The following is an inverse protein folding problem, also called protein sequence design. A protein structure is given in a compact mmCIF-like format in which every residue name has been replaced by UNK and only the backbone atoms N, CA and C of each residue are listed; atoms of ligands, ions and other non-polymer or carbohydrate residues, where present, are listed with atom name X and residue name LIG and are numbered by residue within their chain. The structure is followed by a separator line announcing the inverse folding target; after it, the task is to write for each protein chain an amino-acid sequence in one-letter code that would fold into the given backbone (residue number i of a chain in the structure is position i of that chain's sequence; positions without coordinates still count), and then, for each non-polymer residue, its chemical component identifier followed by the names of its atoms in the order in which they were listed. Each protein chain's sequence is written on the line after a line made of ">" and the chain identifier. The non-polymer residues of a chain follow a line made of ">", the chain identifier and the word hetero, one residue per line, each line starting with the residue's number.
data_IF_288586994093
#
_entry.id   IF_288586994093
#
_cell.length_a   1.000
_cell.length_b   1.000
_cell.length_c   1.000
_cell.angle_alpha   90.00
_cell.angle_beta   90.00
_cell.angle_gamma   90.00
#
_symmetry.space_group_name_H-M   'P 1'
#
loop_
_entity.id
_entity.type
_entity.pdbx_description
1 polymer ?
#
# COMPACT_ATOMS: atom_id res chain seq x y z
N UNK A 1 -28.92 33.30 -40.56
CA UNK A 1 -28.23 32.67 -39.18
C UNK A 1 -28.85 31.93 -37.90
N UNK A 2 -29.80 32.78 -37.28
CA UNK A 2 -30.39 32.79 -35.72
C UNK A 2 -31.23 31.54 -36.04
N UNK A 3 -32.03 31.62 -37.87
CA UNK A 3 -33.62 30.76 -38.09
C UNK A 3 -32.79 29.34 -38.24
N UNK A 4 -31.30 29.56 -38.96
CA UNK A 4 -30.86 27.94 -39.25
C UNK A 4 -30.41 27.46 -37.76
N UNK A 5 -29.89 28.19 -37.10
CA UNK A 5 -29.28 27.41 -35.99
C UNK A 5 -30.87 26.51 -35.13
N UNK A 6 -31.71 27.63 -35.56
CA UNK A 6 -32.91 27.26 -34.31
C UNK A 6 -33.44 26.29 -35.19
N UNK A 7 -33.37 25.62 -36.48
CA UNK A 7 -33.68 24.30 -37.78
C UNK A 7 -32.64 23.43 -37.06
N UNK A 8 -31.51 23.75 -37.07
CA UNK A 8 -30.42 22.70 -36.85
C UNK A 8 -30.45 21.90 -35.31
N UNK A 9 -30.82 22.55 -34.67
CA UNK A 9 -30.82 22.17 -32.75
C UNK A 9 -29.01 22.54 -32.41
N UNK A 10 -28.13 23.30 -33.39
CA UNK A 10 -26.99 23.47 -33.35
C UNK A 10 -26.90 24.70 -32.59
N UNK A 11 -26.36 24.99 -31.53
CA UNK A 11 -25.89 26.12 -30.98
C UNK A 11 -25.28 27.58 -31.22
N UNK A 12 -25.60 28.74 -31.53
CA UNK A 12 -24.42 29.83 -32.39
C UNK A 12 -23.77 29.89 -31.94
N UNK A 13 -23.12 29.75 -30.87
CA UNK A 13 -21.85 29.73 -30.02
C UNK A 13 -20.46 28.53 -30.96
N UNK A 14 -21.46 27.27 -31.41
CA UNK A 14 -20.90 26.33 -31.73
C UNK A 14 -20.67 26.36 -33.04
N UNK A 15 -21.30 27.38 -34.18
CA UNK A 15 -21.63 27.22 -35.40
C UNK A 15 -20.19 28.57 -35.36
N UNK A 16 -19.88 29.76 -34.66
CA UNK A 16 -18.61 30.69 -34.70
C UNK A 16 -17.30 30.02 -34.19
N UNK A 17 -17.54 28.96 -33.33
CA UNK A 17 -16.38 28.11 -32.92
C UNK A 17 -15.74 27.63 -33.92
N UNK A 18 -16.15 26.96 -35.52
CA UNK A 18 -15.81 26.35 -36.63
C UNK A 18 -15.01 27.20 -37.46
N UNK A 19 -15.27 28.24 -37.41
CA UNK A 19 -15.17 29.20 -39.03
C UNK A 19 -13.79 29.88 -38.51
N UNK A 20 -12.59 29.78 -39.17
CA UNK A 20 -11.09 30.00 -39.05
C UNK A 20 -10.30 28.73 -39.45
N UNK A 21 -9.24 28.85 -40.42
CA UNK A 21 -8.11 28.11 -39.93
C UNK A 21 -7.44 28.86 -38.58
N UNK A 22 -7.28 28.19 -37.58
CA UNK A 22 -6.52 28.53 -36.53
C UNK A 22 -4.90 28.87 -36.65
N UNK A 23 -4.92 30.34 -36.77
CA UNK A 23 -3.72 30.81 -37.73
C UNK A 23 -2.99 30.10 -35.76
N UNK A 24 -1.85 29.33 -36.15
CA UNK A 24 -0.70 29.08 -35.38
C UNK A 24 -0.12 30.62 -34.75
N UNK A 25 0.06 30.87 -33.22
CA UNK A 25 0.53 31.86 -32.96
C UNK A 25 2.27 31.77 -32.95
N UNK A 26 3.11 32.60 -33.54
CA UNK A 26 4.44 32.22 -33.59
C UNK A 26 4.78 32.20 -32.39
N UNK A 27 4.16 32.62 -31.33
CA UNK A 27 4.28 32.93 -29.87
C UNK A 27 4.04 31.20 -29.00
N UNK A 28 2.94 30.91 -29.70
CA UNK A 28 2.62 29.71 -29.07
C UNK A 28 3.28 28.45 -29.64
N UNK A 29 3.66 28.20 -30.45
CA UNK A 29 5.01 27.77 -31.37
C UNK A 29 6.51 27.50 -30.63
N UNK A 30 6.74 28.71 -30.33
CA UNK A 30 7.97 28.90 -29.53
C UNK A 30 8.09 28.70 -28.37
N UNK A 31 7.05 28.77 -27.79
CA UNK A 31 6.96 28.37 -26.41
C UNK A 31 6.61 26.62 -26.24
N UNK A 32 6.08 25.92 -27.61
CA UNK A 32 6.15 24.95 -27.51
C UNK A 32 7.28 23.90 -27.96
N UNK A 33 8.01 24.63 -28.08
CA UNK A 33 9.39 24.18 -28.88
C UNK A 33 10.36 23.77 -26.78
N UNK A 34 9.80 25.02 -26.53
CA UNK A 34 10.67 24.78 -24.64
C UNK A 34 9.75 23.62 -24.32
N UNK A 35 8.76 24.16 -23.57
CA UNK A 35 7.91 22.99 -23.27
C UNK A 35 8.26 21.39 -24.30
N UNK A 36 8.33 20.89 -25.20
CA UNK A 36 8.77 19.91 -25.96
C UNK A 36 10.73 19.66 -25.60
N UNK A 37 11.26 20.50 -25.62
CA UNK A 37 13.33 20.38 -25.22
C UNK A 37 13.08 19.65 -23.75
N UNK A 38 12.26 20.53 -22.29
CA UNK A 38 12.41 20.00 -21.15
C UNK A 38 11.34 19.00 -21.09
N UNK A 39 10.44 18.54 -21.49
CA UNK A 39 9.44 17.50 -21.67
C UNK A 39 10.42 16.47 -21.92
N UNK A 40 11.40 16.13 -22.94
CA UNK A 40 12.02 15.37 -23.30
C UNK A 40 13.08 14.84 -22.58
N UNK A 41 13.55 16.08 -21.55
CA UNK A 41 14.64 16.07 -20.25
C UNK A 41 13.77 15.13 -19.35
N UNK A 42 12.89 15.67 -18.66
CA UNK A 42 11.73 15.82 -17.82
C UNK A 42 10.75 15.45 -17.95
N UNK A 43 9.93 14.25 -18.23
CA UNK A 43 8.98 14.00 -18.69
C UNK A 43 7.80 13.84 -17.84
N UNK A 44 8.49 13.92 -16.39
CA UNK A 44 7.58 14.05 -14.88
C UNK A 44 7.04 15.71 -15.31
N UNK A 45 7.42 16.71 -15.49
CA UNK A 45 6.96 18.07 -15.56
C UNK A 45 5.62 17.68 -16.11
N UNK A 46 4.27 17.97 -15.30
CA UNK A 46 3.07 18.26 -15.35
C UNK A 46 2.87 20.05 -15.41
N UNK A 47 1.99 20.58 -16.16
CA UNK A 47 1.84 21.78 -16.14
C UNK A 47 1.89 22.84 -15.42
N UNK A 48 1.95 22.14 -13.62
CA UNK A 48 2.49 23.34 -12.51
C UNK A 48 3.77 23.70 -12.84
N UNK A 49 4.47 22.59 -13.21
CA UNK A 49 6.26 22.47 -12.93
C UNK A 49 6.79 22.97 -14.42
N UNK A 50 5.88 23.27 -15.76
CA UNK A 50 6.59 23.41 -16.49
C UNK A 50 6.33 25.18 -16.81
N UNK A 51 4.99 25.25 -16.14
CA UNK A 51 4.91 26.96 -15.80
C UNK A 51 6.06 27.63 -15.17
N UNK A 52 6.48 26.69 -14.21
CA UNK A 52 7.40 27.53 -13.00
C UNK A 52 8.29 27.72 -14.03
N UNK A 53 9.18 26.53 -14.59
CA UNK A 53 10.36 26.49 -15.58
C UNK A 53 10.64 27.68 -17.10
N UNK A 54 8.90 27.42 -17.26
CA UNK A 54 9.00 28.27 -18.18
C UNK A 54 9.47 30.26 -17.56
N UNK A 55 8.44 30.20 -16.59
CA UNK A 55 9.26 31.86 -15.84
C UNK A 55 10.12 32.28 -15.53
N UNK A 56 11.08 31.16 -15.05
CA UNK A 56 12.10 31.12 -14.72
C UNK A 56 13.30 31.43 -15.72
N UNK A 57 13.37 30.88 -16.81
CA UNK A 57 13.48 31.35 -17.85
C UNK A 57 13.08 32.76 -19.07
N UNK A 58 12.24 33.72 -18.17
CA UNK A 58 12.13 34.84 -18.40
C UNK A 58 10.36 35.34 -19.73
N UNK A 59 9.74 33.96 -19.20
CA UNK A 59 8.41 33.73 -20.16
C UNK A 59 7.07 33.97 -19.22
N UNK A 60 6.64 34.94 -19.31
CA UNK A 60 5.52 35.32 -18.56
C UNK A 60 3.91 34.97 -18.63
N UNK A 61 4.00 33.26 -18.63
CA UNK A 61 3.16 32.25 -19.40
C UNK A 61 2.23 32.00 -17.94
N UNK A 62 1.11 31.98 -17.84
CA UNK A 62 -0.15 31.47 -17.52
C UNK A 62 -0.41 29.95 -17.32
N UNK A 63 -0.95 29.34 -15.69
CA UNK A 63 -1.11 27.69 -16.21
C UNK A 63 -2.12 27.65 -17.32
N UNK A 64 -3.08 28.03 -17.68
CA UNK A 64 -4.03 27.76 -18.81
C UNK A 64 -3.36 27.35 -19.82
N UNK A 65 -2.56 28.56 -20.53
CA UNK A 65 -2.04 28.55 -21.13
C UNK A 65 -0.80 27.26 -21.56
N UNK A 66 -0.18 27.38 -20.80
CA UNK A 66 0.94 25.36 -20.76
C UNK A 66 0.08 24.42 -20.79
N UNK A 67 -1.29 24.66 -20.06
CA UNK A 67 -2.10 23.13 -20.35
C UNK A 67 -2.59 23.08 -21.67
N UNK A 68 -3.11 24.20 -22.60
CA UNK A 68 -3.40 24.33 -23.78
C UNK A 68 -2.37 23.64 -24.63
N UNK A 69 -0.91 24.30 -24.50
CA UNK A 69 -0.38 23.92 -25.23
C UNK A 69 0.13 22.44 -25.21
N UNK A 70 0.42 21.75 -23.85
CA UNK A 70 0.46 20.14 -23.72
C UNK A 70 0.21 19.39 -24.35
N UNK A 71 -1.49 19.93 -24.03
CA UNK A 71 -2.33 18.87 -24.76
C UNK A 71 -2.32 19.26 -25.73
N UNK A 72 -2.48 19.92 -26.84
CA UNK A 72 -2.20 19.93 -28.12
C UNK A 72 -1.22 19.21 -28.60
N UNK A 73 0.06 19.14 -27.88
CA UNK A 73 1.03 18.36 -28.34
C UNK A 73 1.32 16.88 -27.88
N UNK A 74 0.35 16.66 -27.29
CA UNK A 74 -0.52 15.73 -26.45
C UNK A 74 0.15 15.13 -25.45
N UNK A 75 1.21 15.92 -24.88
CA UNK A 75 1.98 16.01 -23.81
C UNK A 75 1.28 15.65 -21.93
N UNK A 76 1.30 14.90 -21.09
CA UNK A 76 1.38 14.69 -19.98
C UNK A 76 2.30 14.22 -19.33
N UNK A 77 2.11 15.25 -17.91
CA UNK A 77 3.74 14.81 -17.13
C UNK A 77 3.46 13.05 -16.66
N UNK A 78 4.32 12.29 -16.51
CA UNK A 78 4.84 11.17 -16.31
C UNK A 78 4.52 11.54 -14.62
N UNK A 79 2.83 10.22 -14.54
CA UNK A 79 2.97 10.04 -12.70
C UNK A 79 2.80 8.57 -12.73
N UNK A 80 2.86 7.76 -11.59
CA UNK A 80 2.83 6.61 -11.32
C UNK A 80 1.06 6.57 -11.94
N UNK A 81 1.26 5.53 -12.22
CA UNK A 81 -0.52 4.87 -12.76
C UNK A 81 -1.47 5.05 -11.33
N UNK A 82 -2.42 4.76 -11.41
CA UNK A 82 -3.54 4.43 -10.40
C UNK A 82 -2.93 3.11 -9.96
N UNK A 83 -3.27 2.83 -8.86
CA UNK A 83 -3.13 1.56 -8.21
C UNK A 83 -3.25 0.55 -8.90
N UNK A 84 -2.94 -0.43 -9.14
CA UNK A 84 -3.15 -1.12 -10.26
C UNK A 84 -3.54 -2.91 -9.27
N UNK A 85 -3.35 -2.66 -7.58
CA UNK A 85 -3.69 -3.60 -6.85
C UNK A 85 -5.09 -3.02 -6.64
N UNK A 86 -6.33 -3.57 -7.37
CA UNK A 86 -7.96 -3.81 -7.45
C UNK A 86 -7.88 -5.12 -6.36
N UNK A 87 -9.07 -4.86 -5.59
CA UNK A 87 -9.50 -6.43 -4.93
C UNK A 87 -10.03 -7.17 -5.84
N UNK A 88 -9.99 -8.43 -6.26
CA UNK A 88 -10.48 -9.45 -6.68
C UNK A 88 -11.73 -9.36 -6.53
N UNK A 89 -13.44 -9.39 -7.29
CA UNK A 89 -14.64 -9.43 -6.92
C UNK A 89 -14.40 -11.10 -6.08
N UNK A 90 -15.18 -11.07 -4.87
CA UNK A 90 -15.00 -11.99 -3.59
C UNK A 90 -14.09 -12.02 -2.79
N UNK A 91 -12.97 -11.16 -2.36
CA UNK A 91 -12.24 -10.50 -1.58
C UNK A 91 -12.69 -10.32 -0.59
N UNK A 92 -12.80 -11.36 0.76
CA UNK A 92 -13.04 -11.13 1.97
C UNK A 92 -11.88 -10.36 3.02
N UNK A 93 -12.56 -9.29 3.11
CA UNK A 93 -11.97 -8.43 4.05
C UNK A 93 -12.29 -8.18 5.69
N UNK A 94 -11.35 -8.48 6.42
CA UNK A 94 -11.63 -8.67 7.92
C UNK A 94 -11.33 -7.73 8.64
N UNK A 95 -12.14 -7.48 10.01
CA UNK A 95 -12.21 -6.37 10.40
C UNK A 95 -10.16 -6.42 11.27
N UNK A 96 -9.84 -5.39 11.63
CA UNK A 96 -8.34 -5.20 12.33
C UNK A 96 -8.77 -5.04 13.82
N UNK A 97 -8.64 -6.54 14.46
CA UNK A 97 -8.64 -6.26 15.70
C UNK A 97 -7.97 -6.28 16.76
N UNK A 98 -7.06 -5.59 16.76
CA UNK A 98 -5.41 -5.14 17.61
C UNK A 98 -5.63 -3.49 17.81
N UNK A 99 -6.79 -3.01 17.92
CA UNK A 99 -6.79 -1.94 18.53
C UNK A 99 -6.80 -2.03 20.03
N UNK A 100 -6.22 -0.94 20.53
CA UNK A 100 -5.96 -1.17 22.04
C UNK A 100 -5.85 -2.65 22.73
N UNK A 101 -4.94 -3.63 21.78
CA UNK A 101 -4.86 -4.58 22.53
C UNK A 101 -3.53 -4.53 23.36
N UNK A 102 -2.62 -4.86 23.93
CA UNK A 102 -2.07 -5.43 25.02
C UNK A 102 -1.73 -6.90 24.78
N UNK A 103 -0.41 -6.93 24.09
CA UNK A 103 -0.03 -8.13 23.46
C UNK A 103 1.27 -8.31 25.12
N UNK A 104 0.87 -9.80 25.52
CA UNK A 104 1.44 -9.86 26.43
C UNK A 104 2.19 -10.96 26.87
N UNK A 105 1.86 -11.86 25.73
CA UNK A 105 2.58 -13.43 25.76
C UNK A 105 2.69 -13.68 24.21
N UNK A 106 4.08 -14.90 24.58
CA UNK A 106 4.10 -15.37 22.95
C UNK A 106 3.64 -15.89 22.32
N UNK A 107 2.50 -15.92 20.99
CA UNK A 107 1.73 -16.55 20.17
C UNK A 107 0.22 -15.74 20.43
N UNK A 108 0.48 -14.68 21.09
CA UNK A 108 -0.86 -13.86 21.10
C UNK A 108 -1.12 -13.27 19.96
N UNK A 109 -0.32 -12.70 19.26
CA UNK A 109 -0.82 -12.05 17.54
C UNK A 109 0.64 -12.31 17.13
N UNK A 110 0.41 -13.39 15.89
CA UNK A 110 1.55 -13.13 14.74
C UNK A 110 1.14 -12.51 13.49
N UNK A 111 1.81 -11.70 12.79
CA UNK A 111 1.62 -10.62 11.66
C UNK A 111 2.76 -11.76 10.50
N UNK A 112 2.27 -10.91 9.56
CA UNK A 112 2.85 -11.63 7.98
C UNK A 112 3.08 -10.34 6.92
N UNK A 113 3.86 -10.30 5.69
CA UNK A 113 3.76 -9.31 5.13
C UNK A 113 4.74 -9.48 3.78
N UNK A 114 4.53 -9.40 2.71
CA UNK A 114 5.85 -9.63 1.74
C UNK A 114 6.54 -8.38 1.67
N UNK A 115 7.61 -8.68 1.14
CA UNK A 115 8.95 -8.03 0.89
C UNK A 115 9.59 -7.93 -0.46
N UNK A 116 9.84 -7.73 -1.85
CA UNK A 116 10.69 -7.71 -2.56
C UNK A 116 12.06 -7.24 -2.30
N UNK A 117 12.88 -8.01 -2.87
CA UNK A 117 14.59 -7.88 -2.45
C UNK A 117 15.12 -8.35 -4.09
N UNK A 118 15.70 -6.94 -4.54
CA UNK A 118 16.27 -6.88 -5.85
C UNK A 118 17.53 -8.02 -5.87
N UNK A 119 17.76 -8.60 -6.62
CA UNK A 119 19.13 -9.21 -7.32
C UNK A 119 20.21 -8.78 -7.99
N UNK A 120 20.87 -8.88 -8.36
CA UNK A 120 21.98 -8.63 -10.14
C UNK A 120 21.13 -8.44 -10.65
N UNK A 121 20.21 -9.59 -11.14
CA UNK A 121 19.33 -9.64 -12.14
C UNK A 121 17.63 -10.24 -11.85
N UNK A 122 17.08 -9.60 -11.87
CA UNK A 122 15.65 -9.35 -11.17
C UNK A 122 15.54 -8.81 -9.78
N UNK A 123 14.16 -9.66 -9.83
CA UNK A 123 14.05 -10.08 -7.91
C UNK A 123 13.55 -10.83 -7.77
N UNK A 124 13.22 -10.86 -6.49
CA UNK A 124 12.38 -11.88 -5.33
C UNK A 124 11.42 -11.72 -4.31
N UNK A 125 10.46 -12.56 -4.11
CA UNK A 125 9.89 -12.43 -2.88
C UNK A 125 10.01 -12.76 -1.79
N UNK A 126 10.21 -11.93 -0.58
CA UNK A 126 10.53 -12.68 0.75
C UNK A 126 8.84 -12.38 1.64
N UNK A 127 8.56 -13.44 2.31
CA UNK A 127 7.36 -13.33 3.31
C UNK A 127 8.25 -14.22 4.39
N UNK A 128 7.23 -13.80 5.88
CA UNK A 128 7.61 -13.90 6.84
C UNK A 128 7.14 -13.98 7.90
N UNK A 129 6.87 -14.61 8.94
CA UNK A 129 5.76 -14.80 9.80
C UNK A 129 6.73 -14.50 11.25
N UNK A 130 6.30 -13.36 12.25
CA UNK A 130 6.60 -12.63 13.10
C UNK A 130 5.77 -12.93 14.19
N UNK A 131 6.28 -13.19 15.14
CA UNK A 131 5.43 -13.26 17.24
C UNK A 131 5.67 -11.53 17.58
N UNK A 132 4.48 -10.91 17.86
CA UNK A 132 4.50 -9.58 18.31
C UNK A 132 5.02 -9.80 19.42
N UNK A 133 4.90 -10.65 20.49
CA UNK A 133 5.58 -10.58 21.79
C UNK A 133 6.87 -10.72 21.70
N UNK A 134 7.49 -11.35 21.51
CA UNK A 134 8.98 -11.64 21.35
C UNK A 134 9.65 -11.04 20.25
N UNK A 135 9.03 -10.63 19.13
CA UNK A 135 9.57 -10.24 17.63
C UNK A 135 10.22 -11.28 16.74
N UNK A 136 10.49 -12.66 17.53
CA UNK A 136 10.90 -13.84 16.63
C UNK A 136 9.91 -14.22 15.46
N UNK A 137 11.13 -14.30 14.60
CA UNK A 137 11.19 -14.95 13.37
C UNK A 137 10.16 -16.15 13.21
N UNK A 138 9.50 -16.42 13.07
CA UNK A 138 8.53 -18.13 13.42
C UNK A 138 8.87 -19.22 11.94
N UNK A 139 8.79 -17.95 10.73
CA UNK A 139 9.07 -18.91 9.55
C UNK A 139 9.46 -17.53 8.46
N UNK A 140 10.21 -18.32 7.37
CA UNK A 140 10.37 -17.42 6.43
C UNK A 140 10.49 -17.79 5.42
N UNK A 141 9.68 -17.33 3.57
CA UNK A 141 10.21 -18.04 2.39
C UNK A 141 10.45 -17.10 1.59
N UNK A 142 11.48 -17.46 0.55
CA UNK A 142 11.48 -16.87 -0.61
C UNK A 142 10.78 -17.38 -1.91
N UNK A 143 10.37 -16.62 -3.07
CA UNK A 143 9.68 -17.13 -4.26
C UNK A 143 9.69 -16.23 -5.31
N UNK A 144 10.12 -16.56 -6.77
CA UNK A 144 10.40 -15.22 -7.37
C UNK A 144 9.06 -15.26 -8.68
N UNK A 145 7.82 -15.71 -8.04
CA UNK A 145 6.33 -15.81 -8.07
C UNK A 145 5.52 -14.94 -6.60
N UNK A 146 4.92 -13.97 -7.38
CA UNK A 146 3.94 -13.46 -6.15
C UNK A 146 2.62 -14.52 -5.59
N UNK A 147 2.52 -15.42 -5.75
CA UNK A 147 1.77 -16.67 -5.31
C UNK A 147 1.17 -16.96 -4.06
N UNK A 148 -0.47 -17.05 -3.45
CA UNK A 148 -0.58 -17.12 -2.20
C UNK A 148 0.21 -18.65 -2.03
N UNK A 149 0.72 -19.29 -2.67
CA UNK A 149 1.35 -21.12 -2.15
C UNK A 149 2.48 -20.77 -1.06
N UNK A 150 3.30 -19.51 -1.65
CA UNK A 150 4.30 -19.84 -1.04
C UNK A 150 4.43 -18.54 0.56
N UNK A 151 3.06 -17.95 0.80
CA UNK A 151 2.78 -17.33 1.92
C UNK A 151 2.13 -18.81 3.03
N UNK A 152 1.28 -19.27 2.47
CA UNK A 152 0.33 -20.40 2.95
C UNK A 152 1.55 -21.49 3.54
N UNK A 153 2.43 -21.78 2.77
CA UNK A 153 3.63 -22.62 3.43
C UNK A 153 4.52 -22.15 4.31
N UNK A 154 4.52 -20.87 3.65
CA UNK A 154 5.40 -19.91 5.47
C UNK A 154 4.47 -20.04 6.89
N UNK A 155 3.43 -19.90 6.20
CA UNK A 155 2.09 -20.05 7.44
C UNK A 155 1.80 -21.31 8.31
N UNK A 156 2.40 -22.19 6.80
CA UNK A 156 1.98 -23.67 7.61
C UNK A 156 3.50 -23.68 8.17
N UNK A 157 4.31 -24.25 7.91
CA UNK A 157 5.82 -24.17 8.15
C UNK A 157 5.87 -23.39 10.21
N UNK A 158 5.29 -22.12 9.56
CA UNK A 158 5.31 -21.21 11.48
C UNK A 158 4.17 -22.15 12.55
N UNK A 159 2.77 -22.44 11.88
CA UNK A 159 2.18 -23.38 12.75
C UNK A 159 2.81 -24.77 13.22
N UNK A 160 3.44 -25.11 11.96
CA UNK A 160 3.94 -27.14 12.67
C UNK A 160 5.06 -26.76 14.16
N UNK A 161 6.11 -25.83 13.71
CA UNK A 161 7.20 -25.48 15.04
C UNK A 161 6.82 -24.78 15.78
N UNK A 162 5.82 -23.75 16.17
CA UNK A 162 5.38 -22.88 16.83
C UNK A 162 4.08 -22.86 17.67
N UNK A 163 3.46 -23.78 16.99
CA UNK A 163 1.69 -23.63 17.22
C UNK A 163 0.71 -22.85 16.84
N UNK A 164 0.01 -22.25 17.26
CA UNK A 164 -1.21 -21.31 17.22
C UNK A 164 -0.92 -20.09 17.54
N UNK A 165 -1.07 -18.90 16.63
CA UNK A 165 -1.94 -17.91 17.82
C UNK A 165 -2.89 -17.41 17.55
N UNK A 166 -3.77 -17.05 18.93
CA UNK A 166 -4.83 -16.38 19.13
C UNK A 166 -5.43 -15.64 17.77
N UNK A 167 -4.64 -14.40 17.64
CA UNK A 167 -4.69 -13.73 16.25
C UNK A 167 -3.70 -13.50 15.37
N UNK A 168 -3.92 -13.66 13.81
CA UNK A 168 -2.92 -13.31 12.85
C UNK A 168 -3.61 -12.07 12.23
N UNK A 169 -2.42 -11.19 12.19
CA UNK A 169 -2.70 -9.77 11.55
C UNK A 169 -1.96 -10.05 10.03
N UNK A 170 -2.34 -9.60 8.76
CA UNK A 170 -1.71 -9.43 7.50
C UNK A 170 -2.42 -8.12 6.81
N UNK A 171 -2.25 -7.38 6.01
CA UNK A 171 -2.41 -6.28 4.96
C UNK A 171 -3.88 -7.05 3.99
N UNK A 172 -4.41 -5.99 3.39
CA UNK A 172 -5.37 -6.77 2.45
C UNK A 172 -4.71 -7.14 1.01
N UNK A 173 -3.35 -7.37 1.12
CA UNK A 173 -3.07 -8.01 0.00
C UNK A 173 -3.84 -8.92 -0.21
N UNK A 174 -3.53 -9.35 -1.89
CA UNK A 174 -4.50 -10.66 -2.86
C UNK A 174 -4.16 -11.67 -2.33
N UNK A 175 -2.64 -11.76 -1.74
CA UNK A 175 -2.09 -13.27 -1.27
C UNK A 175 -2.99 -13.59 0.33
N UNK A 176 -3.20 -12.90 1.16
CA UNK A 176 -3.40 -12.72 1.93
C UNK A 176 -5.23 -12.87 2.40
N UNK A 177 -6.04 -12.43 1.32
CA UNK A 177 -7.45 -12.45 0.96
C UNK A 177 -7.58 -13.30 0.65
N UNK A 178 -6.99 -14.09 0.08
CA UNK A 178 -7.30 -15.11 -0.44
C UNK A 178 -8.32 -16.32 0.56
N UNK A 179 -9.19 -16.88 -0.31
CA UNK A 179 -9.78 -17.83 0.32
C UNK A 179 -9.09 -18.94 0.66
N UNK A 180 -8.06 -20.10 -0.47
CA UNK A 180 -7.03 -21.03 0.23
C UNK A 180 -6.03 -20.23 1.59
N UNK A 181 -5.58 -19.23 1.29
CA UNK A 181 -4.69 -18.22 3.04
C UNK A 181 -6.09 -18.62 4.23
N UNK A 182 -7.04 -18.03 3.42
CA UNK A 182 -7.80 -17.69 4.93
C UNK A 182 -8.33 -18.90 5.60
N UNK A 183 -8.50 -20.02 4.52
CA UNK A 183 -8.93 -21.42 5.07
C UNK A 183 -8.11 -22.31 6.02
N UNK A 184 -6.60 -21.49 5.65
CA UNK A 184 -5.78 -22.21 6.45
C UNK A 184 -6.09 -22.02 7.97
N UNK A 185 -5.99 -20.67 7.98
CA UNK A 185 -6.60 -19.98 9.45
C UNK A 185 -7.70 -19.98 9.81
N UNK A 186 -8.70 -20.01 9.65
CA UNK A 186 -10.02 -21.19 10.22
C UNK A 186 -10.24 -22.23 10.32
N UNK A 187 -9.54 -23.51 9.61
CA UNK A 187 -9.26 -24.51 10.05
C UNK A 187 -8.46 -24.63 11.50
N UNK A 188 -7.69 -23.64 11.38
CA UNK A 188 -6.83 -23.67 12.71
C UNK A 188 -7.91 -22.84 13.75
N UNK A 189 -9.15 -22.54 13.68
CA UNK A 189 -9.60 -21.35 14.32
C UNK A 189 -9.21 -20.42 14.95
N UNK A 190 -8.04 -19.76 14.03
CA UNK A 190 -7.33 -18.42 14.53
C UNK A 190 -7.81 -17.47 14.10
N UNK A 191 -8.25 -16.23 14.50
CA UNK A 191 -8.90 -14.41 14.71
C UNK A 191 -8.17 -13.99 13.60
N UNK A 192 -8.71 -13.77 12.45
CA UNK A 192 -7.99 -12.87 11.38
C UNK A 192 -8.23 -11.60 11.59
N UNK A 193 -7.15 -10.99 11.29
CA UNK A 193 -7.29 -9.44 11.83
C UNK A 193 -6.46 -8.97 10.31
N UNK A 194 -6.79 -7.99 9.67
CA UNK A 194 -6.64 -7.11 8.34
C UNK A 194 -6.23 -5.67 8.53
N UNK A 195 -5.43 -4.97 8.53
CA UNK A 195 -4.86 -3.42 8.62
C UNK A 195 -5.45 -2.97 7.44
N UNK A 196 -5.82 -1.63 8.01
CA UNK A 196 -6.63 -0.64 7.26
C UNK A 196 -6.29 -0.29 6.38
N UNK A 197 -6.63 0.04 4.97
CA UNK A 197 -5.93 0.96 3.99
C UNK A 197 -5.58 2.15 4.90
N UNK A 198 -4.30 2.63 4.57
CA UNK A 198 -3.52 3.99 4.65
C UNK A 198 -2.79 3.95 5.83
N UNK A 199 -3.09 3.25 7.12
CA UNK A 199 -2.84 2.62 8.79
C UNK A 199 -1.18 2.35 8.03
N UNK A 200 -0.04 2.64 8.18
CA UNK A 200 1.20 2.58 7.96
C UNK A 200 1.59 2.02 9.51
N UNK A 201 1.00 2.48 10.87
CA UNK A 201 0.93 1.21 11.95
C UNK A 201 0.50 0.31 12.66
N UNK A 202 -0.42 -0.63 11.73
CA UNK A 202 -1.15 -1.17 11.88
C UNK A 202 -0.36 -2.92 11.60
N UNK A 203 1.23 -3.10 11.31
CA UNK A 203 1.65 -3.84 10.46
C UNK A 203 3.07 -3.47 11.00
N UNK A 204 3.75 -2.21 12.10
CA UNK A 204 4.66 -2.12 12.55
C UNK A 204 6.05 -3.20 12.58
N UNK A 205 5.63 -4.18 13.13
CA UNK A 205 6.52 -5.39 13.23
C UNK A 205 7.50 -5.63 12.26
N UNK A 206 6.56 -6.01 11.71
CA UNK A 206 6.94 -6.95 9.78
C UNK A 206 7.65 -5.81 9.27
N UNK A 207 7.33 -4.41 9.47
CA UNK A 207 7.92 -3.34 8.13
C UNK A 207 9.38 -2.87 8.87
N UNK A 208 9.11 -2.53 10.41
CA UNK A 208 10.45 -2.49 11.07
C UNK A 208 11.37 -4.17 10.65
N UNK A 209 10.97 -5.20 10.82
CA UNK A 209 12.28 -6.67 10.55
C UNK A 209 12.71 -6.25 9.08
N UNK A 210 11.61 -5.75 7.86
CA UNK A 210 12.28 -5.64 6.46
C UNK A 210 13.39 -4.57 6.42
N UNK A 211 13.24 -3.45 6.88
CA UNK A 211 14.01 -2.26 7.51
C UNK A 211 15.80 -3.26 8.41
N UNK A 212 15.91 -4.04 9.15
CA UNK A 212 16.82 -4.56 9.46
C UNK A 212 17.14 -5.39 8.87
N UNK A 213 16.67 -6.50 7.81
CA UNK A 213 16.85 -7.64 7.29
C UNK A 213 17.80 -6.75 5.75
N UNK A 214 16.76 -5.47 4.85
CA UNK A 214 17.72 -4.72 3.96
C UNK A 214 18.48 -4.22 4.33
N UNK A 215 18.64 -3.68 5.62
CA UNK A 215 19.79 -2.32 5.80
C UNK A 215 21.19 -3.01 6.43
N UNK A 216 20.74 -4.00 7.42
CA UNK A 216 22.00 -5.27 7.79
C UNK A 216 22.45 -6.41 7.22
N UNK A 217 21.94 -6.48 5.79
CA UNK A 217 22.31 -7.69 5.31
C UNK A 217 21.82 -7.51 3.73
N UNK A 218 21.07 -7.44 3.47
CA UNK A 218 20.84 -7.95 1.90
C UNK A 218 21.95 -6.31 1.66
N UNK A 219 21.45 -5.58 1.41
CA UNK A 219 22.00 -4.19 1.26
C UNK A 219 23.75 -4.13 1.43
N UNK A 220 24.07 -5.03 2.25
CA UNK A 220 25.72 -5.13 3.06
C UNK A 220 26.45 -6.29 1.95
N UNK A 221 25.00 -7.45 1.34
CA UNK A 221 26.13 -8.36 0.82
C UNK A 221 25.91 -8.72 -0.57
N UNK A 222 25.06 -7.73 -1.42
CA UNK A 222 24.58 -7.50 -2.71
C UNK A 222 24.41 -9.07 -3.51
N UNK A 223 23.46 -9.85 -3.15
CA UNK A 223 23.63 -11.45 -3.96
C UNK A 223 23.37 -11.38 -4.89
N UNK A 224 23.84 -11.97 -5.63
CA UNK A 224 23.74 -12.35 -7.18
C UNK A 224 22.71 -13.03 -7.88
N UNK A 225 22.66 -14.33 -6.93
CA UNK A 225 21.36 -15.08 -7.02
C UNK A 225 20.41 -15.69 -6.07
N UNK A 226 19.13 -16.63 -6.25
CA UNK A 226 18.28 -16.82 -5.47
C UNK A 226 19.22 -18.19 -4.21
N UNK A 227 19.79 -18.64 -4.65
CA UNK A 227 20.51 -19.73 -3.70
C UNK A 227 21.44 -18.78 -2.93
N UNK A 228 22.33 -18.31 -3.14
CA UNK A 228 23.20 -17.19 -2.78
C UNK A 228 22.78 -16.29 -1.23
N UNK A 229 21.34 -16.13 -1.76
CA UNK A 229 20.27 -15.65 -0.97
C UNK A 229 19.68 -15.93 0.21
N UNK A 230 18.97 -16.94 -0.35
CA UNK A 230 18.77 -18.34 0.31
C UNK A 230 19.18 -18.36 1.89
N UNK A 231 20.79 -18.86 1.49
CA UNK A 231 22.03 -19.11 2.40
C UNK A 231 22.10 -17.93 3.44
N UNK A 232 22.41 -16.65 2.56
CA UNK A 232 22.30 -15.56 3.57
C UNK A 232 21.42 -15.35 4.37
N UNK A 233 20.33 -15.37 3.86
CA UNK A 233 18.59 -15.08 4.67
C UNK A 233 18.73 -16.25 5.90
N UNK A 234 19.16 -17.68 5.18
CA UNK A 234 18.93 -18.56 6.90
C UNK A 234 19.90 -17.98 7.94
N UNK A 235 21.05 -17.68 7.84
CA UNK A 235 22.33 -17.21 8.50
C UNK A 235 22.05 -15.59 9.18
N UNK A 236 21.56 -14.99 8.67
CA UNK A 236 20.85 -13.35 9.10
C UNK A 236 18.92 -13.64 10.12
N UNK A 237 18.34 -14.33 9.43
CA UNK A 237 17.20 -15.11 10.78
C UNK A 237 17.86 -15.78 11.87
N UNK A 238 18.63 -16.57 11.97
CA UNK A 238 19.51 -17.36 13.09
C UNK A 238 20.04 -16.64 13.45
N UNK A 239 21.14 -15.65 13.26
CA UNK A 239 21.41 -14.64 13.77
C UNK A 239 20.41 -13.30 14.77
N UNK A 240 19.48 -13.03 13.79
CA UNK A 240 18.27 -11.93 14.26
C UNK A 240 17.67 -12.66 15.68
N UNK A 241 17.45 -13.83 15.59
CA UNK A 241 16.62 -14.68 16.39
C UNK A 241 17.50 -14.55 17.71
N UNK A 242 18.78 -15.59 17.54
CA UNK A 242 19.65 -15.92 19.16
C UNK A 242 20.18 -15.25 19.07
N UNK A 243 20.93 -13.92 18.58
CA UNK A 243 22.06 -13.37 18.68
C UNK A 243 21.79 -12.10 18.79
N UNK A 244 20.97 -11.77 17.99
CA UNK A 244 20.83 -10.08 17.60
C UNK A 244 20.37 -9.22 18.67
N UNK A 245 20.71 -8.42 19.66
CA UNK A 245 19.97 -7.52 21.07
C UNK A 245 18.93 -6.65 20.01
N UNK A 246 18.01 -6.56 20.77
CA UNK A 246 16.78 -5.68 20.43
C UNK A 246 16.81 -5.02 21.70
N UNK A 247 16.89 -3.08 21.13
CA UNK A 247 16.49 -2.23 22.61
C UNK A 247 14.79 -2.71 23.03
N UNK A 248 14.00 -3.04 22.36
CA UNK A 248 12.28 -2.90 23.22
C UNK A 248 12.36 -4.11 23.60
N UNK A 249 13.36 -5.10 23.62
CA UNK A 249 13.24 -6.72 24.70
C UNK A 249 14.40 -5.79 25.02
N UNK A 250 15.00 -5.23 25.96
CA UNK A 250 15.73 -4.80 26.95
C UNK A 250 16.98 -5.55 26.81
N UNK A 251 17.26 -5.30 25.55
CA UNK A 251 18.65 -5.75 25.23
C UNK A 251 18.59 -7.33 24.81
N UNK A 252 17.33 -8.15 25.56
CA UNK A 252 17.50 -9.58 24.85
C UNK A 252 17.30 -10.10 23.66
N UNK A 253 16.99 -11.05 23.15
CA UNK A 253 17.55 -12.03 21.94
C UNK A 253 15.72 -11.81 21.70
N UNK A 254 15.22 -12.15 20.88
CA UNK A 254 14.01 -12.90 20.26
C UNK A 254 13.54 -14.04 20.93
N UNK A 255 14.76 -15.26 20.65
CA UNK A 255 14.71 -16.55 20.90
C UNK A 255 14.69 -16.21 22.70
N UNK A 256 15.69 -15.60 23.05
CA UNK A 256 15.29 -15.43 25.16
C UNK A 256 13.97 -15.07 25.41
N UNK A 257 13.43 -14.34 24.40
CA UNK A 257 11.87 -13.73 25.16
C UNK A 257 11.07 -14.39 24.86
N UNK A 258 10.65 -14.76 23.65
CA UNK A 258 9.97 -16.30 23.04
C UNK A 258 9.74 -17.80 24.21
N UNK A 259 11.19 -17.95 24.55
CA UNK A 259 11.03 -18.97 25.28
C UNK A 259 10.69 -18.85 27.36
N UNK A 260 11.37 -18.11 27.23
CA UNK A 260 11.08 -17.15 28.74
C UNK A 260 9.67 -17.08 28.87
N UNK A 261 8.66 -16.52 28.20
CA UNK A 261 7.48 -15.78 28.04
C UNK A 261 7.44 -14.66 28.86
N UNK A 262 9.07 -14.08 29.04
CA UNK A 262 9.07 -12.33 29.81
C UNK A 262 9.90 -11.58 29.18
N UNK A 263 9.56 -10.12 29.51
CA UNK A 263 9.99 -8.95 29.08
C UNK A 263 9.72 -8.73 27.54
N UNK A 264 9.03 -9.46 26.95
CA UNK A 264 7.90 -8.64 25.58
C UNK A 264 7.07 -8.13 25.54
N UNK A 265 6.26 -7.45 24.55
CA UNK A 265 5.09 -7.09 23.88
C UNK A 265 5.10 -5.62 23.49
N UNK A 266 3.66 -5.72 23.01
CA UNK A 266 3.36 -4.60 22.77
C UNK A 266 1.88 -3.57 22.97
N UNK A 267 1.64 -2.51 23.45
CA UNK A 267 0.20 -2.33 23.89
C UNK A 267 0.32 -0.63 22.05
N UNK A 268 -0.72 -1.76 21.82
CA UNK A 268 -1.35 -0.69 20.24
C UNK A 268 -2.20 0.37 20.42
N UNK A 269 -1.41 1.96 20.48
CA UNK A 269 -1.84 3.05 20.81
C UNK A 269 -2.78 3.13 19.31
N UNK A 270 -3.63 4.03 19.97
CA UNK A 270 -4.25 4.85 18.43
C UNK A 270 -3.68 6.37 18.56
N UNK A 271 -2.98 6.58 17.81
CA UNK A 271 -2.70 7.79 17.54
C UNK A 271 -3.33 9.29 17.57
N UNK A 272 -4.76 9.12 17.06
CA UNK A 272 -5.51 9.47 16.93
C UNK A 272 -7.35 9.39 17.08
N UNK A 273 -7.96 9.77 18.39
CA UNK A 273 -9.18 9.65 18.32
C UNK A 273 -9.84 9.39 16.83
N UNK A 274 -10.81 8.06 16.62
CA UNK A 274 -11.46 8.18 15.64
C UNK A 274 -12.73 8.68 16.04
N UNK A 275 -12.97 10.02 14.79
CA UNK A 275 -13.95 10.73 14.79
C UNK A 275 -15.48 9.73 14.38
N UNK A 276 -16.07 9.26 15.66
CA UNK A 276 -16.93 8.62 15.25
C UNK A 276 -18.36 9.49 14.38
N UNK A 277 -18.01 9.02 12.82
CA UNK A 277 -19.47 9.78 12.65
C UNK A 277 -21.18 9.59 13.31
N UNK A 278 -21.24 10.15 13.38
CA UNK A 278 -22.69 10.28 14.20
C UNK A 278 -23.89 9.84 13.37
N UNK A 279 -23.87 8.88 13.63
CA UNK A 279 -25.33 7.85 13.13
C UNK A 279 -25.95 8.86 12.58
N UNK A 280 -26.89 9.27 11.78
CA UNK A 280 -27.82 9.99 11.46
C UNK A 280 -28.98 9.37 11.67
N UNK A 281 -29.38 9.35 12.64
CA UNK A 281 -30.78 9.07 13.16
C UNK A 281 -31.97 9.11 12.18
N UNK A 282 -32.14 8.43 11.38
CA UNK A 282 -33.20 8.50 10.24
C UNK A 282 -34.77 7.97 10.80
N UNK A 283 -34.98 8.79 11.65
CA UNK A 283 -36.11 8.84 12.72
C UNK A 283 -37.60 8.28 11.76
N UNK A 284 -37.77 7.11 12.31
CA UNK A 284 -39.34 6.56 12.15
C UNK A 284 -40.38 7.56 12.39
N UNK A 285 -40.86 8.59 11.38
CA UNK A 285 -41.96 9.00 12.06
C UNK A 285 -43.52 7.54 11.76
N UNK A 286 -43.61 7.17 13.04
CA UNK A 286 -44.42 6.10 13.29
C UNK A 286 -45.94 7.15 13.39
N UNK A 287 -46.85 7.02 12.37
CA UNK A 287 -48.18 7.45 12.28
C UNK A 287 -49.23 6.39 13.13
N UNK A 288 -49.65 7.57 14.01
CA UNK A 288 -50.44 7.10 15.16
C UNK A 288 -51.53 7.10 14.02
N UNK A 289 -52.51 5.50 13.91
CA UNK A 289 -53.93 5.78 13.97
C UNK A 289 -54.70 5.24 15.24
N UNK A 290 -54.96 6.62 15.59
CA UNK A 290 -56.08 6.66 16.19
C UNK A 290 -57.52 5.32 15.94
N UNK A 291 -57.91 4.43 16.53
CA UNK A 291 -58.74 3.97 16.82
C UNK A 291 -60.09 4.40 17.31
N UNK A 292 -60.96 4.95 17.24
CA UNK A 292 -62.21 5.42 18.15
C UNK A 292 -63.24 4.68 17.84
N UNK A 293 -63.52 4.58 19.33
CA UNK A 293 -64.37 3.18 19.66
C UNK A 293 -65.86 3.35 18.83
N UNK A 294 -66.85 1.95 18.83
CA UNK A 294 -67.97 2.19 19.42
C UNK A 294 -68.33 0.46 19.42
#
# INVERSE_FOLDING_TARGET
>A
MSRQCALTGVARSSLHAQQGPKVVDKEDLRISQLIDEQYTKRPFFGTRRMKTFLRRRGEPIGRKRVQRLMRLMGLAGMSPGPHTSKPGPGHRIYPYLLRGVLVAKPNQVWSTDITYIRLTQGFVYLVAVIDWYSRQVLSWRISNTIEASFCIACLEDALILYGKPEVFNSDQGAQFTSDAFTDVLKREAISISMDGRGRVFDNIFVERLWRSVKYEDIYLQSYSDTKELRHGLKKYFDFYNEERPHQALSDRTPQEVYESGQGGGALIFQKYPVRLKQEVDYGATLHSCNAVEA
#
